data_IF_556674216865
#
_entry.id   IF_556674216865
#
_cell.length_a   1.000
_cell.length_b   1.000
_cell.length_c   1.000
_cell.angle_alpha   90.00
_cell.angle_beta   90.00
_cell.angle_gamma   90.00
#
_symmetry.space_group_name_H-M   'P 1'
#
loop_
_entity.id
_entity.type
_entity.pdbx_description
1 polymer ?
#
# COMPACT_ATOMS: atom_id res chain seq x y z
N UNK A 1 22.06 34.44 27.39
CA UNK A 1 20.59 34.60 27.87
C UNK A 1 20.18 33.01 27.88
N UNK A 2 19.55 33.12 28.88
CA UNK A 2 19.09 31.25 29.27
C UNK A 2 18.00 31.15 27.65
N UNK A 3 17.78 29.90 27.72
CA UNK A 3 17.26 29.54 26.05
C UNK A 3 15.52 29.58 26.92
N UNK A 4 14.21 30.15 26.14
CA UNK A 4 13.30 30.40 26.79
C UNK A 4 12.77 29.32 26.17
N UNK A 5 12.40 27.97 27.24
CA UNK A 5 11.80 26.93 27.21
C UNK A 5 11.03 27.19 26.74
N UNK A 6 9.59 28.20 26.32
CA UNK A 6 8.68 27.90 25.67
C UNK A 6 8.44 28.04 24.17
N UNK A 7 9.55 28.02 23.79
CA UNK A 7 9.81 28.78 22.16
C UNK A 7 9.05 27.20 21.84
N UNK A 8 8.83 26.96 20.96
CA UNK A 8 8.19 25.79 19.78
C UNK A 8 9.22 25.53 19.08
N UNK A 9 10.25 26.85 18.65
CA UNK A 9 11.36 26.25 17.68
C UNK A 9 12.46 25.27 18.52
N UNK A 10 12.37 25.24 20.00
CA UNK A 10 13.26 24.37 20.64
C UNK A 10 12.80 22.76 20.40
N UNK A 11 11.76 22.63 19.87
CA UNK A 11 11.15 21.28 19.67
C UNK A 11 10.86 20.45 18.34
N UNK A 12 11.08 19.31 18.56
CA UNK A 12 10.74 18.60 16.79
C UNK A 12 9.01 18.03 17.30
N UNK A 13 8.56 18.10 15.96
CA UNK A 13 6.87 17.71 16.36
C UNK A 13 7.64 16.22 16.32
N UNK A 14 6.86 15.32 17.25
CA UNK A 14 6.99 13.71 17.33
C UNK A 14 6.55 13.11 15.69
N UNK A 15 5.64 13.60 15.31
CA UNK A 15 5.09 12.69 13.82
C UNK A 15 5.65 13.08 12.57
N UNK A 16 6.15 14.20 12.60
CA UNK A 16 7.54 14.57 11.46
C UNK A 16 8.72 13.85 11.87
N UNK A 17 8.98 14.02 12.95
CA UNK A 17 10.36 13.14 13.53
C UNK A 17 10.35 11.66 12.93
N UNK A 18 9.28 11.42 13.41
CA UNK A 18 8.80 9.76 12.79
C UNK A 18 9.00 9.34 11.45
N UNK A 19 9.14 10.41 10.70
CA UNK A 19 8.63 10.63 9.35
C UNK A 19 9.84 10.65 8.60
N UNK A 20 10.90 11.49 9.39
CA UNK A 20 12.30 11.43 9.24
C UNK A 20 13.17 10.58 9.35
N UNK A 21 12.89 9.40 10.44
CA UNK A 21 13.01 8.05 11.29
C UNK A 21 13.03 7.21 9.73
N UNK A 22 11.83 7.33 9.35
CA UNK A 22 11.45 6.49 8.24
C UNK A 22 12.45 7.09 6.63
N UNK A 23 12.23 8.15 6.43
CA UNK A 23 13.32 8.35 5.71
C UNK A 23 15.04 7.80 5.65
N UNK A 24 15.49 7.61 6.81
CA UNK A 24 16.69 6.95 6.83
C UNK A 24 16.39 5.42 6.66
N UNK A 25 15.40 4.85 6.39
CA UNK A 25 15.08 3.65 6.13
C UNK A 25 15.15 3.77 4.77
N UNK A 26 14.57 4.85 3.99
CA UNK A 26 14.57 4.80 2.57
C UNK A 26 16.03 5.05 2.12
N UNK A 27 16.87 5.52 3.14
CA UNK A 27 17.98 6.28 2.89
C UNK A 27 18.85 4.54 2.34
N UNK A 28 18.50 3.32 3.28
CA UNK A 28 18.96 2.02 2.96
C UNK A 28 18.90 1.90 1.95
N UNK A 29 17.39 1.91 0.68
CA UNK A 29 17.05 1.70 -0.11
C UNK A 29 17.59 2.41 -1.31
N UNK A 30 18.34 3.17 -0.96
CA UNK A 30 19.02 4.44 -2.36
C UNK A 30 20.38 4.16 -2.14
N UNK A 31 20.99 3.39 -1.48
CA UNK A 31 22.35 3.33 -1.03
C UNK A 31 22.40 2.39 -2.40
N UNK A 32 23.34 2.80 -2.89
CA UNK A 32 23.96 1.52 -4.65
C UNK A 32 25.04 0.26 -3.98
N UNK A 33 25.59 0.73 -2.59
CA UNK A 33 26.61 0.01 -2.30
C UNK A 33 25.75 -1.67 -1.92
N UNK A 34 25.03 -1.17 -1.19
CA UNK A 34 23.86 -2.75 -1.01
C UNK A 34 23.41 -3.24 -2.45
N UNK A 35 23.62 -5.04 -2.09
CA UNK A 35 22.65 -5.41 -3.24
C UNK A 35 21.20 -5.41 -3.89
N UNK A 36 21.01 -5.32 -4.99
CA UNK A 36 19.45 -4.66 -5.56
C UNK A 36 18.15 -5.54 -4.27
N UNK A 37 17.97 -6.83 -4.00
CA UNK A 37 17.56 -7.31 -3.36
C UNK A 37 17.30 -7.00 -1.92
N UNK A 38 18.58 -6.72 -1.32
CA UNK A 38 18.55 -6.16 0.17
C UNK A 38 17.73 -4.40 -0.02
N UNK A 39 17.85 -3.73 -1.08
CA UNK A 39 17.87 -2.76 -1.16
C UNK A 39 16.11 -2.80 -1.35
N UNK A 40 15.62 -3.46 -1.97
CA UNK A 40 13.97 -4.05 -2.01
C UNK A 40 13.66 -4.11 -0.78
N UNK A 41 13.86 -4.97 -0.10
CA UNK A 41 13.66 -5.19 0.86
C UNK A 41 13.48 -3.78 2.02
N UNK A 42 14.41 -3.24 1.96
CA UNK A 42 14.06 -1.55 2.63
C UNK A 42 12.88 -0.72 2.39
N UNK A 43 12.81 -1.15 0.99
CA UNK A 43 11.62 -0.29 0.48
C UNK A 43 10.05 -1.24 0.92
N UNK A 44 10.32 -2.37 1.31
CA UNK A 44 9.05 -3.30 1.53
C UNK A 44 9.15 -2.40 3.15
N UNK A 45 10.11 -2.81 3.85
CA UNK A 45 10.17 -2.10 5.42
C UNK A 45 9.87 -0.51 5.28
N UNK A 46 10.33 0.18 4.89
CA UNK A 46 9.38 1.66 4.68
C UNK A 46 7.58 1.81 4.35
N UNK A 47 7.45 0.69 3.87
CA UNK A 47 5.71 0.62 3.62
C UNK A 47 5.18 -0.13 4.81
N UNK A 48 5.78 -0.61 4.94
CA UNK A 48 5.30 -1.55 6.50
C UNK A 48 5.00 -0.98 7.52
N UNK A 49 6.62 0.18 7.72
CA UNK A 49 6.25 1.04 8.64
C UNK A 49 5.20 2.00 8.75
N UNK A 50 5.34 2.99 7.34
CA UNK A 50 4.21 4.00 6.86
C UNK A 50 3.14 3.46 7.05
N UNK A 51 2.76 2.43 6.38
CA UNK A 51 1.04 1.28 6.77
C UNK A 51 1.22 1.45 8.16
N UNK A 52 1.78 1.06 9.58
CA UNK A 52 1.85 1.66 10.84
C UNK A 52 1.63 2.49 11.39
N UNK A 53 2.25 3.56 10.57
CA UNK A 53 2.18 5.03 10.64
C UNK A 53 0.62 6.06 10.47
N UNK A 54 0.24 5.48 9.55
CA UNK A 54 -1.04 5.62 9.13
C UNK A 54 -1.80 5.07 9.98
N UNK A 55 -2.01 4.08 10.27
CA UNK A 55 -2.96 3.19 10.89
C UNK A 55 -3.21 3.55 12.33
N UNK A 56 -2.27 4.26 13.01
CA UNK A 56 -1.85 4.97 14.57
C UNK A 56 -1.84 6.03 14.81
N UNK A 57 -0.85 6.74 13.88
CA UNK A 57 -0.62 8.40 14.22
C UNK A 57 -2.01 9.07 13.27
N UNK A 58 -1.66 8.88 12.31
CA UNK A 58 -2.60 9.95 11.23
C UNK A 58 -4.18 9.74 11.42
N UNK A 59 -4.45 7.69 12.24
CA UNK A 59 -5.65 7.84 12.42
C UNK A 59 -6.31 8.75 14.14
N UNK A 60 -5.21 9.12 14.92
CA UNK A 60 -5.11 9.82 16.12
C UNK A 60 -5.04 11.11 15.70
N UNK A 61 -4.53 11.88 14.94
CA UNK A 61 -4.46 13.02 14.72
C UNK A 61 -5.86 13.41 13.97
N UNK A 62 -6.48 12.37 12.73
CA UNK A 62 -7.99 12.75 12.29
C UNK A 62 -8.89 12.71 12.97
N UNK A 63 -8.71 11.59 14.69
CA UNK A 63 -9.41 11.66 15.38
C UNK A 63 -10.03 13.17 16.30
N UNK A 64 -8.48 13.59 16.87
CA UNK A 64 -8.55 15.22 17.54
C UNK A 64 -8.77 16.29 16.14
N UNK A 65 -8.54 16.46 15.25
CA UNK A 65 -9.04 16.86 14.31
C UNK A 65 -10.55 17.00 14.09
N UNK A 66 -11.61 15.65 14.29
CA UNK A 66 -12.59 15.33 13.51
C UNK A 66 -13.31 15.78 15.17
N UNK A 67 -12.57 15.97 16.40
CA UNK A 67 -13.17 16.16 17.61
C UNK A 67 -13.14 17.96 17.64
N UNK A 68 -12.36 18.35 16.99
CA UNK A 68 -12.30 19.61 17.16
C UNK A 68 -11.02 20.19 18.30
N UNK A 69 -9.92 19.49 18.65
CA UNK A 69 -9.51 19.44 19.76
C UNK A 69 -8.65 20.47 19.21
N UNK A 70 -7.78 21.41 19.33
CA UNK A 70 -6.62 22.31 19.42
C UNK A 70 -5.47 21.92 20.07
N UNK A 71 -5.63 20.84 20.86
CA UNK A 71 -4.04 20.05 22.09
C UNK A 71 -2.70 20.85 21.33
N UNK A 72 -2.25 20.94 21.50
CA UNK A 72 -0.84 21.34 20.90
C UNK A 72 -0.03 21.06 21.59
N UNK A 73 1.58 19.86 21.12
CA UNK A 73 2.29 19.46 22.12
C UNK A 73 3.50 20.95 21.92
N UNK A 74 4.26 20.89 22.77
CA UNK A 74 5.76 21.68 22.99
C UNK A 74 6.00 22.43 21.52
N UNK A 75 5.44 21.74 20.60
CA UNK A 75 5.95 22.48 19.32
C UNK A 75 5.05 23.34 18.56
N UNK A 76 3.84 23.40 19.46
CA UNK A 76 2.52 24.60 19.06
C UNK A 76 2.05 24.13 17.82
N UNK A 77 2.19 22.91 16.72
CA UNK A 77 1.22 22.18 16.20
C UNK A 77 0.02 21.69 16.12
N UNK A 78 -0.96 22.07 15.36
CA UNK A 78 -2.54 21.87 15.90
C UNK A 78 -2.62 20.71 14.70
N UNK A 79 -3.95 19.51 15.21
CA UNK A 79 -3.74 18.16 14.55
C UNK A 79 -3.56 18.43 12.84
N UNK A 80 -4.60 19.56 12.44
CA UNK A 80 -5.05 19.98 11.31
C UNK A 80 -3.75 20.35 10.73
N UNK A 81 -2.53 20.97 11.09
CA UNK A 81 -1.38 21.67 10.46
C UNK A 81 -0.74 20.48 10.06
N UNK A 82 -0.53 19.61 11.37
CA UNK A 82 0.57 18.37 11.39
C UNK A 82 0.11 17.52 9.92
N UNK A 83 -1.22 16.65 10.14
CA UNK A 83 -1.72 16.66 8.65
C UNK A 83 -1.67 16.87 7.78
N UNK A 84 -1.45 18.32 7.46
CA UNK A 84 -1.23 18.76 6.44
C UNK A 84 0.58 19.09 5.97
N UNK A 85 1.55 18.75 6.92
CA UNK A 85 2.69 18.80 6.85
C UNK A 85 3.12 17.46 6.46
N UNK A 86 2.21 16.14 7.03
CA UNK A 86 2.31 14.73 6.70
C UNK A 86 2.48 14.74 5.80
N UNK A 87 1.18 15.03 5.20
CA UNK A 87 0.74 14.96 3.55
C UNK A 87 2.06 15.45 2.25
N UNK A 88 2.45 16.89 2.72
CA UNK A 88 3.47 17.16 1.98
C UNK A 88 4.72 16.62 1.84
N UNK A 89 5.30 15.65 3.15
CA UNK A 89 6.20 15.29 3.51
C UNK A 89 6.01 13.76 2.15
N UNK A 90 4.90 13.18 2.72
CA UNK A 90 4.60 11.87 1.89
C UNK A 90 4.66 12.18 0.32
N UNK A 91 3.88 13.15 0.07
CA UNK A 91 4.07 13.62 -1.35
C UNK A 91 5.17 13.49 -1.52
N UNK A 92 6.30 14.40 -1.36
CA UNK A 92 7.93 14.92 -2.10
C UNK A 92 8.04 13.09 -1.82
N UNK A 93 8.16 12.46 -0.93
CA UNK A 93 9.26 10.99 -0.69
C UNK A 93 8.48 9.30 -1.59
N UNK A 94 6.87 9.95 -2.04
CA UNK A 94 6.54 9.03 -3.18
C UNK A 94 7.11 9.34 -4.20
N UNK A 95 7.45 10.28 -4.96
CA UNK A 95 8.57 10.29 -5.93
C UNK A 95 9.78 10.00 -5.85
N UNK A 96 10.60 10.01 -4.60
CA UNK A 96 11.60 9.09 -4.08
C UNK A 96 11.52 7.68 -4.27
N UNK A 97 10.84 7.21 -3.85
CA UNK A 97 10.42 6.07 -3.58
C UNK A 97 10.00 5.00 -5.19
N UNK A 98 9.04 5.87 -5.95
CA UNK A 98 8.72 5.36 -7.26
C UNK A 98 10.40 5.22 -8.49
N UNK A 99 10.99 6.15 -7.92
CA UNK A 99 12.43 6.42 -8.28
C UNK A 99 13.73 5.25 -8.46
N UNK A 100 13.11 5.02 -6.86
CA UNK A 100 14.06 3.91 -6.21
C UNK A 100 13.70 2.48 -7.00
N UNK A 101 12.45 2.32 -6.71
CA UNK A 101 11.80 1.02 -7.24
C UNK A 101 12.55 0.85 -8.47
N UNK A 102 12.13 1.50 -9.85
CA UNK A 102 12.28 2.06 -11.30
C UNK A 102 13.43 1.27 -10.88
N UNK A 103 14.38 2.15 -10.21
CA UNK A 103 16.09 1.57 -10.50
C UNK A 103 16.73 0.30 -10.21
N UNK A 104 15.84 -0.44 -9.08
CA UNK A 104 16.06 -1.19 -8.33
C UNK A 104 15.71 -2.78 -9.07
N UNK A 105 14.37 -2.50 -9.93
CA UNK A 105 13.47 -3.28 -10.82
C UNK A 105 14.59 -3.28 -12.24
N UNK A 106 15.31 -2.52 -12.45
CA UNK A 106 15.95 -2.14 -13.98
C UNK A 106 17.52 -3.08 -13.60
N UNK A 107 18.03 -2.79 -12.31
CA UNK A 107 19.21 -3.62 -11.76
C UNK A 107 18.90 -5.25 -11.63
N UNK A 108 17.57 -5.29 -11.39
CA UNK A 108 17.49 -6.64 -11.14
C UNK A 108 17.47 -7.39 -12.54
N UNK A 109 16.82 -6.21 -13.27
CA UNK A 109 16.59 -7.24 -15.25
C UNK A 109 17.88 -7.13 -15.56
N UNK A 110 18.86 -6.70 -15.29
CA UNK A 110 20.49 -6.74 -15.85
C UNK A 110 20.73 -8.09 -15.16
N UNK A 111 20.23 -8.30 -13.83
CA UNK A 111 20.85 -9.42 -13.30
C UNK A 111 19.89 -10.70 -13.77
N UNK A 112 19.10 -10.73 -14.62
CA UNK A 112 18.13 -12.11 -15.41
C UNK A 112 17.04 -12.76 -13.87
N UNK A 113 17.26 -11.17 -13.40
CA UNK A 113 15.35 -10.84 -12.78
C UNK A 113 14.29 -10.42 -13.15
N UNK A 114 13.62 -10.83 -13.36
CA UNK A 114 12.34 -9.48 -14.26
C UNK A 114 10.92 -9.89 -13.30
N UNK A 115 10.68 -8.43 -13.35
CA UNK A 115 9.34 -8.22 -12.69
C UNK A 115 8.50 -7.85 -14.18
N UNK A 116 7.20 -9.08 -14.68
CA UNK A 116 6.71 -8.27 -15.40
C UNK A 116 5.01 -8.98 -14.99
N UNK A 117 4.34 -8.27 -15.87
CA UNK A 117 3.12 -8.00 -15.90
C UNK A 117 2.74 -9.25 -16.83
N UNK A 118 1.21 -9.70 -16.33
CA UNK A 118 0.80 -10.90 -17.95
C UNK A 118 1.18 -10.88 -19.17
N UNK A 119 1.01 -9.49 -19.65
CA UNK A 119 1.06 -9.43 -21.11
C UNK A 119 2.12 -9.30 -21.70
N UNK A 120 2.98 -9.14 -21.10
CA UNK A 120 4.82 -8.81 -21.37
C UNK A 120 5.29 -10.61 -21.08
N UNK A 121 4.94 -11.52 -20.84
CA UNK A 121 4.62 -12.79 -20.78
C UNK A 121 4.86 -13.33 -22.44
N UNK A 122 6.65 -14.33 -22.29
CA UNK A 122 6.26 -15.16 -23.23
C UNK A 122 5.39 -16.29 -23.43
N UNK A 123 5.33 -17.02 -24.39
CA UNK A 123 4.04 -18.33 -24.70
C UNK A 123 4.30 -19.62 -23.03
N UNK A 124 5.51 -19.74 -23.22
CA UNK A 124 5.58 -20.39 -22.18
C UNK A 124 5.15 -20.24 -20.93
N UNK A 125 5.97 -18.78 -20.26
CA UNK A 125 5.27 -18.27 -19.18
C UNK A 125 3.99 -18.03 -19.01
N UNK A 126 2.88 -17.25 -20.02
CA UNK A 126 1.79 -17.34 -20.15
C UNK A 126 0.94 -18.97 -19.59
N UNK A 127 1.49 -19.93 -20.20
CA UNK A 127 1.04 -21.45 -20.18
C UNK A 127 1.03 -21.94 -18.85
N UNK A 128 2.40 -21.42 -18.01
CA UNK A 128 2.34 -21.83 -16.82
C UNK A 128 1.66 -20.66 -15.39
N UNK A 129 1.44 -19.58 -16.08
CA UNK A 129 0.67 -18.94 -15.29
C UNK A 129 -0.72 -19.19 -15.62
N UNK A 130 -1.19 -19.31 -16.37
CA UNK A 130 -2.87 -19.97 -16.77
C UNK A 130 -3.10 -20.87 -16.20
N UNK A 131 -2.30 -22.12 -15.99
CA UNK A 131 -2.16 -23.03 -15.65
C UNK A 131 -2.38 -23.25 -13.50
N UNK A 132 -1.65 -22.05 -13.17
CA UNK A 132 -1.63 -21.68 -12.17
C UNK A 132 -2.90 -21.05 -11.53
N UNK A 133 -2.95 -19.96 -12.45
CA UNK A 133 -4.38 -19.31 -12.46
C UNK A 133 -5.65 -20.29 -11.84
N UNK A 134 -5.70 -21.21 -12.59
CA UNK A 134 -6.51 -22.18 -13.00
C UNK A 134 -7.01 -23.12 -11.88
N UNK A 135 -6.07 -23.76 -11.39
CA UNK A 135 -5.74 -24.62 -10.40
C UNK A 135 -5.51 -24.16 -9.14
N UNK A 136 -5.65 -23.11 -8.88
CA UNK A 136 -4.50 -22.17 -7.57
C UNK A 136 -5.84 -21.20 -7.27
N UNK A 137 -5.55 -20.28 -7.75
CA UNK A 137 -5.83 -18.89 -8.06
C UNK A 137 -8.11 -18.86 -7.88
N UNK A 138 -7.95 -19.17 -8.96
CA UNK A 138 -9.78 -19.38 -9.25
C UNK A 138 -10.60 -19.92 -8.24
N UNK A 139 -10.07 -20.98 -8.04
CA UNK A 139 -11.03 -21.14 -6.67
C UNK A 139 -11.12 -21.08 -5.27
N UNK A 140 -10.52 -20.03 -5.19
CA UNK A 140 -10.04 -19.18 -4.07
C UNK A 140 -10.47 -17.85 -3.83
N UNK A 141 -10.44 -17.10 -5.35
CA UNK A 141 -10.62 -15.69 -6.02
C UNK A 141 -12.23 -15.41 -5.38
N UNK A 142 -12.46 -14.23 -4.78
CA UNK A 142 -13.82 -13.65 -4.31
C UNK A 142 -14.48 -12.39 -4.88
N UNK A 143 -14.97 -12.87 -6.87
CA UNK A 143 -15.50 -11.73 -7.53
C UNK A 143 -16.74 -11.67 -6.73
N UNK A 144 -17.00 -9.91 -7.02
CA UNK A 144 -18.15 -9.69 -5.86
C UNK A 144 -18.72 -8.23 -6.95
N UNK A 145 -19.96 -8.75 -7.52
CA UNK A 145 -20.52 -7.66 -8.36
C UNK A 145 -20.69 -6.18 -7.25
N UNK A 146 -21.01 -5.46 -7.29
CA UNK A 146 -21.57 -4.53 -7.15
C UNK A 146 -22.72 -3.35 -7.69
N UNK A 147 -23.52 -3.14 -7.37
CA UNK A 147 -24.71 -2.51 -7.65
C UNK A 147 -25.77 -2.07 -6.71
N UNK A 148 -27.11 -1.32 -6.87
CA UNK A 148 -28.09 -1.04 -5.98
C UNK A 148 -28.29 -2.21 -4.81
N UNK A 149 -28.56 -3.59 -4.93
CA UNK A 149 -29.19 -4.57 -4.24
C UNK A 149 -28.18 -5.67 -3.82
N UNK A 150 -26.73 -5.44 -4.37
CA UNK A 150 -25.46 -5.32 -4.03
C UNK A 150 -24.36 -4.12 -3.56
N UNK A 151 -24.56 -3.83 -2.05
CA UNK A 151 -23.97 -2.11 -1.65
C UNK A 151 -22.28 -3.03 -1.71
N UNK A 152 -21.84 -2.22 -1.61
CA UNK A 152 -19.90 -1.84 -1.18
C UNK A 152 -19.64 -2.84 -0.76
N UNK A 153 -18.93 -3.79 -0.27
CA UNK A 153 -18.90 -4.67 0.88
C UNK A 153 -17.80 -4.49 2.14
N UNK A 154 -18.07 -5.22 3.14
CA UNK A 154 -17.07 -4.38 4.21
C UNK A 154 -15.58 -4.94 3.78
N UNK A 155 -14.46 -4.06 3.58
CA UNK A 155 -12.83 -4.44 3.40
C UNK A 155 -12.48 -4.24 3.98
N UNK A 156 -10.94 -5.75 4.76
CA UNK A 156 -10.75 -5.65 6.38
C UNK A 156 -9.63 -4.94 5.96
N UNK A 157 -8.76 -4.58 6.87
CA UNK A 157 -7.55 -3.74 6.78
C UNK A 157 -6.75 -4.40 5.81
N UNK A 158 -6.13 -3.47 5.57
CA UNK A 158 -4.97 -4.24 4.34
C UNK A 158 -4.97 -4.88 3.28
N UNK A 159 -6.22 -4.94 2.94
CA UNK A 159 -7.05 -6.02 2.02
C UNK A 159 -6.48 -5.20 0.70
N UNK A 160 -5.59 -6.42 -0.13
CA UNK A 160 -5.57 -5.78 -1.39
C UNK A 160 -7.15 -6.39 -2.32
N UNK A 161 -7.09 -5.24 -3.73
CA UNK A 161 -8.02 -6.64 -4.85
C UNK A 161 -8.22 -5.34 -5.78
N UNK A 162 -8.35 -5.78 -6.61
CA UNK A 162 -8.72 -5.25 -7.69
C UNK A 162 -10.54 -4.33 -7.96
N UNK A 163 -10.43 -2.88 -8.23
CA UNK A 163 -11.66 -2.66 -8.60
C UNK A 163 -11.77 -2.59 -10.05
N UNK A 164 -13.14 -3.04 -10.59
CA UNK A 164 -12.96 -3.43 -11.92
C UNK A 164 -14.28 -2.41 -12.88
N UNK A 165 -14.23 -2.01 -14.00
CA UNK A 165 -15.55 -1.94 -14.69
C UNK A 165 -15.65 -2.83 -16.14
N UNK A 166 -16.96 -3.33 -15.92
CA UNK A 166 -17.54 -4.37 -16.63
C UNK A 166 -18.36 -3.85 -17.57
N UNK A 167 -18.65 -4.26 -18.90
CA UNK A 167 -19.90 -4.03 -19.50
C UNK A 167 -20.57 -5.42 -20.25
N UNK A 168 -22.13 -5.30 -20.03
CA UNK A 168 -22.52 -6.41 -20.54
C UNK A 168 -22.91 -6.71 -22.14
N UNK A 169 -23.55 -7.63 -22.53
CA UNK A 169 -23.94 -7.08 -23.67
C UNK A 169 -25.13 -6.49 -24.64
N UNK A 170 -26.15 -6.15 -23.40
CA UNK A 170 -26.65 -4.83 -23.84
C UNK A 170 -26.08 -3.20 -23.36
N UNK A 171 -24.36 -3.79 -23.27
CA UNK A 171 -24.04 -2.40 -23.46
C UNK A 171 -24.03 -1.72 -21.72
N UNK A 172 -24.51 -2.19 -20.97
CA UNK A 172 -24.95 -1.87 -19.54
C UNK A 172 -23.01 -2.26 -18.83
N UNK A 173 -22.84 -0.56 -18.16
CA UNK A 173 -22.02 -0.62 -17.46
C UNK A 173 -21.84 -0.98 -15.62
N UNK A 174 -21.53 -1.82 -15.28
CA UNK A 174 -21.19 -2.78 -14.04
C UNK A 174 -20.21 -2.41 -13.60
N UNK A 175 -19.77 -2.38 -11.99
CA UNK A 175 -18.92 -2.38 -11.19
C UNK A 175 -18.65 -3.72 -10.32
N UNK A 176 -17.83 -3.96 -10.10
CA UNK A 176 -17.10 -4.89 -9.35
C UNK A 176 -16.01 -5.21 -8.37
N UNK A 177 -15.65 -5.82 -7.65
CA UNK A 177 -14.76 -6.22 -6.50
C UNK A 177 -14.21 -7.38 -7.00
N UNK A 178 -12.57 -7.90 -7.52
CA UNK A 178 -12.07 -8.72 -6.42
C UNK A 178 -11.23 -8.84 -5.74
N UNK A 179 -11.69 -9.64 -4.66
CA UNK A 179 -10.71 -9.51 -3.82
C UNK A 179 -9.54 -10.56 -3.47
N UNK A 180 -8.35 -9.98 -3.53
CA UNK A 180 -7.37 -11.15 -3.40
C UNK A 180 -6.90 -11.33 -1.94
N UNK A 181 -7.24 -12.72 -1.50
CA UNK A 181 -6.97 -13.46 -0.35
C UNK A 181 -5.46 -13.37 0.08
N UNK A 182 -4.83 -13.33 1.20
CA UNK A 182 -3.66 -12.58 1.69
C UNK A 182 -2.69 -14.08 1.66
N UNK A 183 -3.59 -15.23 1.75
CA UNK A 183 -2.94 -16.75 1.39
C UNK A 183 -2.45 -16.68 0.31
N UNK A 184 -2.81 -16.10 -0.63
CA UNK A 184 -2.35 -16.13 -2.39
C UNK A 184 -0.97 -15.66 -2.30
N UNK A 185 -0.11 -15.84 -2.96
CA UNK A 185 1.64 -15.09 -3.29
C UNK A 185 1.16 -13.78 -3.92
N UNK A 186 1.44 -12.87 -3.25
CA UNK A 186 1.88 -11.40 -3.81
C UNK A 186 2.53 -11.72 -5.53
N UNK A 187 3.56 -11.93 -5.45
CA UNK A 187 4.38 -12.42 -7.09
C UNK A 187 3.77 -14.18 -7.45
N UNK A 188 3.78 -14.52 -8.25
CA UNK A 188 3.72 -15.88 -9.30
C UNK A 188 4.93 -15.85 -9.70
N UNK A 189 5.63 -17.03 -9.24
CA UNK A 189 6.99 -17.26 -9.82
C UNK A 189 6.87 -18.36 -10.91
N UNK A 190 7.25 -17.65 -11.98
CA UNK A 190 8.08 -18.30 -13.50
C UNK A 190 9.59 -18.66 -13.97
N UNK A 191 10.25 -19.83 -13.11
CA UNK A 191 11.79 -19.45 -13.50
C UNK A 191 12.44 -18.72 -12.76
N UNK A 192 13.22 -17.32 -13.31
CA UNK A 192 13.38 -16.12 -12.79
C UNK A 192 12.21 -14.78 -13.11
N UNK A 193 11.10 -14.58 -13.25
CA UNK A 193 9.96 -14.47 -13.79
C UNK A 193 9.12 -13.72 -12.56
N UNK A 194 8.99 -12.97 -11.93
CA UNK A 194 7.88 -12.83 -10.92
C UNK A 194 6.91 -11.70 -11.89
N UNK A 195 5.51 -12.43 -11.73
CA UNK A 195 4.29 -11.85 -11.82
C UNK A 195 3.87 -11.32 -10.69
N UNK A 196 3.16 -9.73 -10.66
CA UNK A 196 1.99 -9.39 -9.50
C UNK A 196 0.98 -9.70 -9.87
N UNK A 197 0.34 -10.75 -8.57
CA UNK A 197 -1.09 -11.49 -8.91
C UNK A 197 -1.79 -10.41 -9.20
N UNK A 198 -2.46 -8.96 -8.85
CA UNK A 198 -3.16 -8.49 -10.00
C UNK A 198 -3.04 -8.20 -11.75
N UNK A 199 -2.06 -8.32 -12.23
CA UNK A 199 -1.81 -8.22 -13.59
C UNK A 199 -2.15 -9.61 -13.79
N UNK A 200 -2.55 -10.77 -13.37
CA UNK A 200 -2.64 -12.13 -13.95
C UNK A 200 -4.29 -12.05 -13.38
N UNK A 201 -5.19 -11.78 -12.17
CA UNK A 201 -6.51 -11.77 -12.53
C UNK A 201 -6.98 -10.53 -12.86
N UNK A 202 -6.08 -9.34 -13.28
CA UNK A 202 -6.94 -8.41 -14.15
C UNK A 202 -7.05 -9.12 -15.58
N UNK A 203 -6.27 -9.91 -15.95
CA UNK A 203 -6.07 -10.61 -17.35
C UNK A 203 -7.16 -11.50 -17.20
N UNK A 204 -7.45 -12.59 -16.31
CA UNK A 204 -8.11 -13.07 -16.33
C UNK A 204 -9.88 -13.26 -16.37
N UNK A 205 -10.03 -11.89 -15.95
CA UNK A 205 -11.22 -10.95 -14.80
C UNK A 205 -12.50 -11.68 -15.53
N UNK A 206 -12.69 -11.65 -17.18
CA UNK A 206 -13.90 -12.52 -17.61
C UNK A 206 -14.06 -13.75 -17.50
N UNK A 207 -13.10 -14.76 -16.67
CA UNK A 207 -13.29 -15.48 -16.53
C UNK A 207 -14.01 -15.76 -15.06
N UNK A 208 -13.88 -14.63 -14.26
CA UNK A 208 -14.81 -14.10 -12.95
C UNK A 208 -15.89 -13.70 -13.07
N UNK A 209 -15.86 -13.14 -13.93
CA UNK A 209 -17.59 -12.71 -14.49
C UNK A 209 -17.75 -12.89 -15.63
N UNK A 210 -18.37 -14.13 -15.72
CA UNK A 210 -19.12 -14.58 -17.19
C UNK A 210 -20.27 -13.80 -17.52
N UNK A 211 -20.04 -13.68 -19.13
CA UNK A 211 -20.85 -12.58 -19.85
C UNK A 211 -20.65 -11.34 -19.54
N UNK A 212 -19.45 -10.90 -18.82
CA UNK A 212 -18.99 -9.44 -19.15
C UNK A 212 -17.84 -9.33 -19.32
N UNK A 213 -17.92 -7.98 -20.29
CA UNK A 213 -16.40 -7.82 -20.89
C UNK A 213 -16.15 -6.55 -19.82
N UNK A 214 -14.00 -6.97 -19.21
CA UNK A 214 -13.44 -5.66 -18.63
C UNK A 214 -13.42 -4.36 -19.76
N UNK A 215 -13.83 -3.48 -19.18
CA UNK A 215 -13.19 -1.88 -19.54
C UNK A 215 -12.24 -1.24 -19.34
N UNK A 216 -12.10 -1.70 -17.88
CA UNK A 216 -11.11 -0.62 -16.82
C UNK A 216 -10.93 -1.73 -15.92
N UNK A 217 -9.54 -1.24 -14.93
CA UNK A 217 -9.32 -2.04 -13.81
C UNK A 217 -8.23 -1.88 -12.75
N UNK A 218 -8.50 -1.30 -11.63
CA UNK A 218 -7.31 -0.57 -10.89
C UNK A 218 -7.04 -1.65 -9.66
N UNK A 219 -5.73 -1.85 -9.19
CA UNK A 219 -5.24 -1.99 -7.88
C UNK A 219 -5.40 -1.37 -6.68
N UNK A 220 -6.34 -1.66 -5.58
CA UNK A 220 -6.80 -0.86 -4.26
C UNK A 220 -5.73 -1.94 -3.44
N UNK A 221 -5.43 -1.23 -2.52
CA UNK A 221 -5.45 -1.46 -0.79
C UNK A 221 -6.32 -0.20 -0.49
N UNK A 222 -6.61 -0.87 1.37
CA UNK A 222 -7.23 -0.45 2.05
C UNK A 222 -6.48 -0.05 3.36
N UNK A 223 -6.46 0.63 4.28
CA UNK A 223 -5.46 1.50 5.25
C UNK A 223 -6.73 1.39 6.18
N UNK A 224 -7.10 0.85 7.35
CA UNK A 224 -7.76 1.17 8.61
C UNK A 224 -6.87 1.31 9.92
N UNK A 225 -7.87 2.41 10.39
CA UNK A 225 -7.35 2.66 11.97
C UNK A 225 -7.11 1.39 12.28
N UNK A 226 -5.47 1.42 13.43
CA UNK A 226 -5.75 -0.20 14.21
C UNK A 226 -7.38 0.38 15.27
N UNK A 227 -8.15 -0.64 15.54
CA UNK A 227 -8.81 -0.63 16.57
C UNK A 227 -8.07 -1.53 17.82
N UNK A 228 -7.26 -0.71 18.24
CA UNK A 228 -6.79 -1.15 19.80
C UNK A 228 -6.83 0.09 20.33
N UNK A 229 -7.74 -0.33 21.41
CA UNK A 229 -7.36 0.38 22.62
C UNK A 229 -6.00 0.67 22.97
N UNK A 230 -5.21 1.85 22.67
CA UNK A 230 -4.11 2.08 22.93
C UNK A 230 -4.26 2.47 24.68
N UNK A 231 -4.14 1.42 25.18
CA UNK A 231 -3.26 1.68 26.84
C UNK A 231 -1.99 2.47 26.29
N UNK A 232 -2.00 3.82 26.36
CA UNK A 232 -1.02 4.45 26.41
C UNK A 232 -0.30 4.13 27.88
N UNK A 233 0.59 2.43 27.96
CA UNK A 233 1.54 2.70 28.73
C UNK A 233 2.09 3.78 28.48
N UNK A 234 1.44 5.15 29.08
CA UNK A 234 2.41 5.68 29.94
C UNK A 234 3.19 5.58 30.74
N UNK A 235 4.33 5.27 30.91
CA UNK A 235 5.10 5.44 32.00
C UNK A 235 4.68 5.70 32.88
N UNK A 236 3.71 4.91 33.95
CA UNK A 236 4.06 5.14 35.68
C UNK A 236 5.02 4.76 35.86
N UNK A 237 6.20 5.37 35.66
CA UNK A 237 7.69 5.45 36.67
C UNK A 237 7.22 5.64 37.89
N UNK A 238 7.33 4.03 37.97
CA UNK A 238 7.55 3.74 39.43
C UNK A 238 8.82 3.67 39.74
N UNK A 239 8.86 5.04 40.30
CA UNK A 239 9.96 5.06 42.30
C UNK A 239 9.75 6.46 41.93
#
# INVERSE_FOLDING_TARGET
>A
MANDLNSSQLYFNRELSWLQFNSRVLAQALDTTLPPLERLKFLAIYGTNLDEFYMIRVAGLKALFKARIQETGPDKLTPKEQLEQIHDYLHKEHKVLETCYTSIISELHENAVHVKNYDALNDDEKSAVKKIFFNEIYPVIIPIAVDATHPFPHLNNLSFGLAITLKDDSKNIKHGLIRIPRILPRFLQVKQTFIPIESVVEHFASELFPGFKKLASTPFRVTRNADIEIEEEEADDFL
#
